data_IF_982035338134
#
_entry.id   IF_982035338134
#
_cell.length_a   1.000
_cell.length_b   1.000
_cell.length_c   1.000
_cell.angle_alpha   90.00
_cell.angle_beta   90.00
_cell.angle_gamma   90.00
#
_symmetry.space_group_name_H-M   'P 1'
#
loop_
_entity.id
_entity.type
_entity.pdbx_description
1 polymer ?
#
# COMPACT_ATOMS: atom_id res chain seq x y z
N UNK A 1 9.58 -11.44 -38.74
CA UNK A 1 9.33 -10.33 -37.47
C UNK A 1 9.43 -9.20 -37.95
N UNK A 2 9.29 -7.73 -38.14
CA UNK A 2 9.70 -6.29 -38.21
C UNK A 2 9.92 -5.70 -36.72
N UNK A 3 10.78 -4.89 -36.25
CA UNK A 3 10.86 -4.40 -35.69
C UNK A 3 9.78 -3.25 -34.68
N UNK A 4 8.77 -3.00 -35.79
CA UNK A 4 7.83 -2.14 -34.92
C UNK A 4 7.23 -3.66 -34.32
N UNK A 5 6.29 -4.73 -35.23
CA UNK A 5 5.97 -6.08 -34.43
C UNK A 5 6.66 -6.30 -33.29
N UNK A 6 7.87 -6.41 -33.07
CA UNK A 6 8.51 -6.74 -32.03
C UNK A 6 8.73 -5.75 -30.81
N UNK A 7 8.79 -4.36 -31.34
CA UNK A 7 8.13 -3.52 -30.02
C UNK A 7 6.96 -3.45 -29.44
N UNK A 8 6.06 -3.51 -30.50
CA UNK A 8 4.49 -3.57 -30.07
C UNK A 8 4.32 -4.79 -29.01
N UNK A 9 4.96 -6.13 -29.39
CA UNK A 9 4.50 -7.70 -28.92
C UNK A 9 5.20 -7.31 -26.85
N UNK A 10 6.31 -6.46 -27.19
CA UNK A 10 7.28 -6.35 -26.19
C UNK A 10 6.33 -5.55 -25.38
N UNK A 11 6.29 -4.38 -25.91
CA UNK A 11 5.09 -3.36 -25.09
C UNK A 11 4.03 -3.79 -24.46
N UNK A 12 2.95 -4.41 -24.90
CA UNK A 12 1.86 -5.18 -24.93
C UNK A 12 2.05 -6.18 -23.43
N UNK A 13 3.23 -6.86 -23.72
CA UNK A 13 3.82 -7.98 -22.54
C UNK A 13 4.24 -7.27 -21.26
N UNK A 14 4.95 -6.07 -21.39
CA UNK A 14 5.47 -5.95 -20.30
C UNK A 14 4.32 -4.56 -19.95
N UNK A 15 3.07 -4.35 -19.79
CA UNK A 15 2.15 -3.26 -20.02
C UNK A 15 1.21 -3.96 -19.23
N UNK A 16 0.83 -5.27 -19.64
CA UNK A 16 0.11 -6.50 -19.13
C UNK A 16 0.80 -7.00 -17.78
N UNK A 17 2.22 -7.08 -17.73
CA UNK A 17 2.35 -7.42 -16.58
C UNK A 17 2.69 -6.64 -15.24
N UNK A 18 2.93 -5.01 -15.67
CA UNK A 18 2.85 -4.02 -14.45
C UNK A 18 1.46 -4.06 -14.57
N UNK A 19 0.73 -4.05 -15.06
CA UNK A 19 -0.78 -3.74 -15.24
C UNK A 19 -1.23 -4.56 -14.07
N UNK A 20 -1.13 -5.73 -14.12
CA UNK A 20 -1.51 -7.10 -12.97
C UNK A 20 -1.05 -6.79 -11.86
N UNK A 21 0.65 -6.38 -11.50
CA UNK A 21 0.90 -5.95 -10.48
C UNK A 21 0.70 -4.96 -9.97
N UNK A 22 0.12 -3.80 -10.67
CA UNK A 22 -0.32 -2.41 -10.25
C UNK A 22 -1.88 -2.98 -9.33
N UNK A 23 -2.54 -3.80 -10.06
CA UNK A 23 -3.90 -4.25 -9.25
C UNK A 23 -3.43 -4.85 -8.04
N UNK A 24 -2.74 -5.83 -8.28
CA UNK A 24 -2.49 -6.28 -6.89
C UNK A 24 -1.55 -5.74 -5.94
N UNK A 25 -1.02 -4.48 -6.26
CA UNK A 25 -0.40 -3.14 -5.32
C UNK A 25 -1.87 -3.12 -4.69
N UNK A 26 -2.68 -2.14 -5.59
CA UNK A 26 -3.43 -1.19 -5.61
C UNK A 26 -5.13 -1.85 -4.38
N UNK A 27 -5.45 -2.87 -4.84
CA UNK A 27 -5.92 -4.10 -4.24
C UNK A 27 -5.38 -4.49 -3.04
N UNK A 28 -4.80 -5.06 -3.18
CA UNK A 28 -4.33 -6.00 -2.04
C UNK A 28 -3.30 -5.64 -1.28
N UNK A 29 -2.26 -5.06 -1.07
CA UNK A 29 -0.90 -5.16 -0.57
C UNK A 29 -1.01 -3.29 0.03
N UNK A 30 -1.75 -2.51 -0.84
CA UNK A 30 -2.08 -1.03 -0.40
C UNK A 30 -3.17 -0.77 -0.75
N UNK A 31 -4.64 -1.30 -0.14
CA UNK A 31 -5.91 -0.80 -0.30
C UNK A 31 -6.10 0.98 0.27
N UNK A 32 -6.71 2.09 -0.57
CA UNK A 32 -6.96 2.84 -0.10
C UNK A 32 -7.12 3.07 1.69
N UNK A 33 -6.58 3.75 2.67
CA UNK A 33 -5.56 5.03 1.91
C UNK A 33 -4.41 5.01 1.78
N UNK A 34 -3.76 3.80 1.99
CA UNK A 34 -2.62 3.39 2.09
C UNK A 34 -2.00 3.73 0.79
N UNK A 35 -2.45 3.07 -0.36
CA UNK A 35 -1.87 3.83 -1.71
C UNK A 35 -1.08 5.25 -1.65
N UNK A 36 -2.03 6.02 -1.46
CA UNK A 36 -1.79 7.67 -1.32
C UNK A 36 -0.61 8.20 0.06
N UNK A 37 -0.47 7.31 0.90
CA UNK A 37 0.71 7.91 1.44
C UNK A 37 1.18 6.98 2.12
N UNK A 38 1.46 6.19 1.56
CA UNK A 38 2.65 4.81 1.62
C UNK A 38 4.05 6.05 0.67
N UNK A 39 3.50 6.27 -0.41
CA UNK A 39 4.96 6.65 -1.14
C UNK A 39 5.50 5.36 -1.97
N UNK A 40 4.30 4.49 -2.09
CA UNK A 40 4.88 3.37 -3.42
C UNK A 40 4.50 3.82 -4.40
N UNK A 41 3.69 4.81 -4.82
CA UNK A 41 3.87 5.94 -6.66
C UNK A 41 5.26 5.88 -7.10
N UNK A 42 6.23 5.84 -6.04
CA UNK A 42 7.26 6.33 -6.21
C UNK A 42 8.13 4.65 -6.56
N UNK A 43 8.29 4.31 -6.28
CA UNK A 43 9.00 2.40 -6.72
C UNK A 43 8.41 1.78 -8.28
N UNK A 44 6.58 1.96 -8.15
CA UNK A 44 5.93 1.93 -9.05
C UNK A 44 5.95 2.61 -10.36
N UNK A 45 6.45 3.77 -10.05
CA UNK A 45 6.66 4.80 -11.73
C UNK A 45 8.15 4.10 -12.31
N UNK A 46 9.61 3.79 -11.18
CA UNK A 46 10.16 3.75 -11.96
C UNK A 46 10.04 2.28 -12.49
N UNK A 47 9.31 1.20 -12.35
CA UNK A 47 8.79 0.10 -12.44
C UNK A 47 8.35 0.51 -14.03
N UNK A 48 7.33 1.49 -14.06
CA UNK A 48 6.86 1.86 -15.79
C UNK A 48 7.76 2.00 -16.38
N UNK A 49 8.96 2.71 -15.58
CA UNK A 49 9.26 3.53 -16.74
C UNK A 49 10.38 2.64 -17.36
N UNK A 50 11.06 1.74 -16.60
CA UNK A 50 12.28 1.11 -16.98
C UNK A 50 11.25 -0.68 -18.22
N UNK A 51 9.95 -0.82 -17.16
CA UNK A 51 9.27 -2.15 -18.14
C UNK A 51 8.76 -2.01 -18.98
N UNK A 52 8.01 -0.86 -19.31
CA UNK A 52 6.85 -0.39 -20.16
C UNK A 52 7.70 0.28 -20.97
N UNK A 53 8.75 1.57 -20.87
CA UNK A 53 8.61 2.53 -21.56
C UNK A 53 10.34 1.89 -22.05
N UNK A 54 11.05 1.54 -21.22
CA UNK A 54 12.60 1.86 -21.96
C UNK A 54 12.78 0.32 -22.29
N UNK A 55 12.75 -0.84 -22.16
CA UNK A 55 12.50 -2.13 -22.50
C UNK A 55 11.88 -2.43 -24.33
N UNK A 56 10.51 -1.82 -24.15
CA UNK A 56 10.62 -1.92 -25.53
C UNK A 56 10.98 -0.88 -26.40
N UNK A 57 11.54 0.18 -26.06
CA UNK A 57 12.43 1.02 -26.84
C UNK A 57 13.50 0.26 -26.80
N UNK A 58 14.27 -0.28 -26.64
CA UNK A 58 15.39 -0.91 -26.36
C UNK A 58 15.04 -2.08 -27.42
N UNK A 59 14.11 -2.38 -27.48
CA UNK A 59 13.95 -3.43 -28.43
C UNK A 59 13.45 -3.08 -29.70
N UNK A 60 13.25 -1.99 -29.97
CA UNK A 60 12.86 -1.16 -31.23
C UNK A 60 14.03 -0.63 -31.78
N UNK A 61 15.14 -0.72 -30.78
CA UNK A 61 16.38 0.45 -31.35
C UNK A 61 17.19 -0.99 -31.90
N UNK A 62 17.70 -2.09 -31.16
CA UNK A 62 18.29 -3.66 -31.22
C UNK A 62 17.98 -4.02 -32.07
N UNK A 63 16.78 -4.32 -32.25
CA UNK A 63 15.97 -5.27 -33.63
C UNK A 63 16.00 -5.08 -34.92
N UNK A 64 17.12 -6.09 -35.21
CA UNK A 64 17.42 -6.02 -36.89
C UNK A 64 17.05 -8.07 -37.29
N UNK A 65 16.37 -7.97 -38.19
CA UNK A 65 16.02 -9.20 -38.64
C UNK A 65 17.26 -10.03 -39.09
N UNK A 66 18.04 -10.82 -38.96
CA UNK A 66 19.12 -11.33 -39.41
C UNK A 66 20.89 -11.20 -38.62
N UNK A 67 20.17 -9.91 -37.70
CA UNK A 67 21.55 -9.91 -36.95
C UNK A 67 21.85 -11.06 -36.06
N UNK A 68 22.74 -11.64 -36.15
CA UNK A 68 23.64 -12.71 -35.24
C UNK A 68 23.18 -12.51 -33.72
N UNK A 69 23.54 -11.12 -33.42
CA UNK A 69 23.36 -11.35 -31.94
C UNK A 69 22.18 -10.75 -31.23
N UNK A 70 21.05 -11.08 -32.32
CA UNK A 70 19.65 -10.34 -32.17
C UNK A 70 19.29 -11.18 -30.61
N UNK A 71 19.64 -12.25 -30.17
CA UNK A 71 19.18 -13.25 -29.31
C UNK A 71 19.83 -12.71 -27.81
N UNK A 72 20.84 -12.33 -27.99
CA UNK A 72 21.81 -12.22 -26.79
C UNK A 72 21.14 -11.09 -26.43
N UNK A 73 21.45 -10.00 -27.29
CA UNK A 73 20.79 -8.70 -27.51
C UNK A 73 19.19 -8.55 -26.58
N UNK A 74 18.48 -9.19 -27.23
CA UNK A 74 16.83 -9.20 -26.50
C UNK A 74 17.17 -9.95 -24.94
N UNK A 75 18.15 -10.81 -25.04
CA UNK A 75 17.95 -11.96 -23.80
C UNK A 75 18.59 -10.98 -22.33
N UNK A 76 19.53 -10.01 -23.26
CA UNK A 76 19.99 -9.29 -22.11
C UNK A 76 19.45 -8.23 -21.77
N UNK A 77 18.54 -7.48 -22.61
CA UNK A 77 17.04 -6.17 -22.48
C UNK A 77 16.22 -7.42 -21.13
N UNK A 78 15.74 -8.50 -21.38
CA UNK A 78 15.01 -8.88 -20.55
C UNK A 78 15.17 -9.50 -19.24
N UNK A 79 16.69 -9.51 -19.03
CA UNK A 79 17.31 -10.49 -17.88
C UNK A 79 17.72 -8.87 -17.02
N UNK A 80 18.04 -8.04 -17.67
CA UNK A 80 17.73 -6.40 -16.64
C UNK A 80 16.53 -6.52 -16.36
N UNK A 81 15.56 -5.99 -17.18
CA UNK A 81 14.05 -6.13 -16.74
C UNK A 81 13.57 -6.60 -15.82
N UNK A 82 13.68 -8.06 -15.88
CA UNK A 82 13.26 -9.10 -14.89
C UNK A 82 13.96 -8.68 -13.61
N UNK A 83 15.30 -8.51 -13.47
CA UNK A 83 15.85 -8.26 -12.35
C UNK A 83 15.41 -6.68 -12.12
N UNK A 84 15.09 -5.62 -12.68
CA UNK A 84 14.55 -4.62 -11.82
C UNK A 84 12.84 -4.41 -11.47
N UNK A 85 12.56 -5.50 -12.00
CA UNK A 85 10.98 -6.17 -11.97
C UNK A 85 10.80 -6.52 -10.42
N UNK A 86 12.11 -7.35 -10.57
CA UNK A 86 11.64 -8.66 -8.98
C UNK A 86 12.35 -7.44 -8.17
N UNK A 87 13.25 -6.66 -7.94
CA UNK A 87 13.73 -5.57 -7.05
C UNK A 87 12.36 -4.36 -6.68
N UNK A 88 11.77 -4.43 -7.86
CA UNK A 88 10.47 -3.35 -7.47
C UNK A 88 9.38 -3.96 -6.48
N UNK A 89 9.52 -4.85 -6.92
CA UNK A 89 8.05 -6.25 -6.43
C UNK A 89 8.63 -6.02 -4.82
N UNK A 90 10.07 -6.78 -5.09
CA UNK A 90 10.41 -6.47 -3.27
C UNK A 90 10.28 -5.33 -2.57
N UNK A 91 10.91 -3.97 -3.17
CA UNK A 91 10.74 -2.92 -2.57
C UNK A 91 9.31 -2.50 -2.30
N UNK A 92 8.63 -2.36 -3.01
CA UNK A 92 7.06 -2.58 -2.94
C UNK A 92 6.52 -3.05 -1.97
N UNK A 93 6.57 -4.40 -2.02
CA UNK A 93 5.96 -5.69 -0.82
C UNK A 93 6.70 -5.47 0.83
N UNK A 94 8.35 -4.88 0.50
CA UNK A 94 8.78 -4.51 1.76
C UNK A 94 8.30 -2.88 2.47
N UNK A 95 7.81 -2.42 1.71
CA UNK A 95 7.09 -1.30 2.24
C UNK A 95 5.61 -1.09 2.27
N UNK A 96 5.00 -2.09 2.22
CA UNK A 96 3.53 -2.30 2.52
C UNK A 96 2.98 -2.33 3.88
N UNK A 97 1.60 -1.56 4.21
CA UNK A 97 1.36 -1.75 5.82
C UNK A 97 0.76 -3.41 5.53
N UNK A 98 1.72 -3.90 6.59
CA UNK A 98 1.29 -5.37 7.07
C UNK A 98 0.07 -5.43 7.91
N UNK A 99 0.72 -4.71 9.17
CA UNK A 99 -0.45 -4.52 10.13
C UNK A 99 -0.56 -2.93 10.44
N UNK A 100 -1.85 -2.27 10.71
CA UNK A 100 -2.04 -1.38 11.29
C UNK A 100 -2.62 -1.77 13.03
N UNK A 101 -2.18 -0.77 13.71
CA UNK A 101 -2.50 -1.48 14.94
C UNK A 101 -2.87 0.09 15.77
N UNK A 102 -3.88 -0.58 16.38
CA UNK A 102 -4.43 1.05 17.43
C UNK A 102 -3.77 0.62 18.68
N UNK A 103 -2.94 1.90 18.96
CA UNK A 103 -2.47 2.27 20.16
C UNK A 103 -3.27 3.59 20.69
N UNK A 104 -3.78 3.38 22.52
CA UNK A 104 -3.71 4.73 23.30
C UNK A 104 -3.97 5.86 22.43
N UNK A 105 -5.70 5.41 21.37
CA UNK A 105 -6.35 6.29 20.70
C UNK A 105 -6.02 6.89 19.49
N UNK A 106 -4.81 6.21 18.77
CA UNK A 106 -4.49 6.38 17.31
C UNK A 106 -3.78 5.24 16.83
N UNK A 107 -4.09 5.13 15.65
CA UNK A 107 -3.52 4.28 14.22
C UNK A 107 -1.65 3.83 14.36
N UNK A 108 -1.55 3.21 14.19
CA UNK A 108 -0.26 3.13 13.30
C UNK A 108 0.34 2.30 12.16
N UNK A 109 0.78 2.73 11.40
CA UNK A 109 1.00 1.94 10.13
C UNK A 109 2.38 1.45 10.00
N UNK A 110 2.22 -0.09 10.21
CA UNK A 110 3.15 -0.86 10.33
C UNK A 110 4.03 -1.33 9.19
N UNK A 111 4.91 -1.21 8.16
CA UNK A 111 5.91 -1.08 7.25
C UNK A 111 6.07 -2.71 7.68
N UNK A 112 6.08 -3.68 6.47
CA UNK A 112 6.26 -5.06 6.79
C UNK A 112 7.81 -4.89 6.80
N UNK A 113 8.43 -4.64 6.22
CA UNK A 113 10.31 -4.39 6.73
C UNK A 113 10.40 -4.33 8.01
N UNK A 114 9.72 -3.33 8.74
CA UNK A 114 10.45 -2.85 10.07
C UNK A 114 9.38 -4.26 11.17
N UNK A 115 8.26 -4.94 10.53
CA UNK A 115 8.02 -6.07 11.55
C UNK A 115 8.98 -7.12 11.31
N UNK A 116 8.58 -7.66 12.92
CA UNK A 116 8.73 -8.99 13.24
C UNK A 116 7.68 -10.22 13.68
N UNK A 117 7.22 -10.35 12.09
CA UNK A 117 6.09 -11.15 12.37
C UNK A 117 6.03 -13.10 12.63
N UNK A 118 7.23 -12.87 12.80
CA UNK A 118 7.43 -14.02 14.24
C UNK A 118 6.82 -13.96 15.49
N UNK A 119 7.12 -13.11 16.14
CA UNK A 119 6.78 -12.27 17.49
C UNK A 119 5.27 -12.09 17.59
N UNK A 120 4.41 -12.31 16.61
CA UNK A 120 2.83 -11.97 16.42
C UNK A 120 2.22 -13.38 16.89
N UNK A 121 1.92 -13.50 18.21
CA UNK A 121 0.83 -14.49 18.67
C UNK A 121 -0.48 -15.36 17.94
N UNK A 122 -1.44 -14.30 17.51
CA UNK A 122 -2.21 -14.70 16.76
C UNK A 122 -2.35 -14.95 15.11
N UNK A 123 -2.68 -15.89 15.24
CA UNK A 123 -2.61 -16.29 13.37
C UNK A 123 -3.16 -15.48 12.43
N UNK A 124 -4.40 -15.05 12.68
CA UNK A 124 -5.04 -14.22 11.99
C UNK A 124 -4.49 -12.78 11.90
N UNK A 125 -3.83 -12.31 12.91
CA UNK A 125 -2.77 -11.08 12.08
C UNK A 125 -1.78 -11.25 11.49
N UNK A 126 -0.88 -12.74 11.54
CA UNK A 126 0.40 -12.73 10.62
C UNK A 126 -0.08 -12.47 8.93
N UNK A 127 0.86 -11.08 8.66
CA UNK A 127 0.32 -11.00 7.37
C UNK A 127 1.26 -12.25 6.27
N UNK A 128 0.11 -12.50 5.03
CA UNK A 128 0.99 -13.37 4.27
C UNK A 128 1.48 -12.13 2.81
N UNK A 129 1.77 -12.89 1.90
CA UNK A 129 2.42 -12.30 0.14
C UNK A 129 0.72 -11.39 -0.25
N UNK A 130 -0.35 -12.33 -0.37
CA UNK A 130 -1.78 -11.69 -0.65
C UNK A 130 -2.60 -11.35 0.26
N UNK A 131 -2.13 -11.02 1.48
CA UNK A 131 -2.71 -10.05 2.25
C UNK A 131 -2.96 -8.58 2.30
N UNK A 132 -4.59 -8.13 2.17
CA UNK A 132 -4.15 -6.81 3.04
C UNK A 132 -4.24 -6.17 4.15
N UNK A 133 -3.89 -5.25 4.66
CA UNK A 133 -2.98 -5.35 5.86
C UNK A 133 -4.08 -5.73 7.33
N UNK A 134 -3.39 -6.03 8.40
CA UNK A 134 -3.97 -6.71 9.15
C UNK A 134 -4.34 -5.72 10.07
N UNK A 135 -5.27 -5.77 11.27
CA UNK A 135 -5.74 -4.44 11.91
C UNK A 135 -5.61 -5.47 13.47
N UNK A 136 -4.97 -4.74 14.13
CA UNK A 136 -4.39 -4.91 15.69
C UNK A 136 -4.78 -4.14 16.92
N UNK A 137 -4.62 -4.55 17.55
CA UNK A 137 -4.88 -3.24 18.68
C UNK A 137 -3.64 -4.09 19.59
N UNK A 138 -3.34 -2.72 20.72
CA UNK A 138 -2.35 -2.75 21.64
C UNK A 138 -2.83 -2.09 22.97
N UNK A 139 -2.89 -2.32 24.34
CA UNK A 139 -3.21 -1.59 25.30
C UNK A 139 -2.04 -0.68 26.25
N UNK A 140 -1.04 -0.35 25.46
CA UNK A 140 0.31 0.15 26.42
C UNK A 140 0.91 1.64 26.36
N UNK A 141 0.89 2.30 27.32
CA UNK A 141 0.83 3.87 27.28
C UNK A 141 2.43 4.05 26.70
N UNK A 142 3.10 3.84 26.13
CA UNK A 142 4.15 4.01 25.31
C UNK A 142 4.31 3.62 24.13
N UNK A 143 4.32 4.63 22.62
CA UNK A 143 3.90 4.58 21.15
C UNK A 143 5.54 4.61 21.13
N UNK A 144 6.69 4.47 21.55
CA UNK A 144 8.13 4.53 21.06
C UNK A 144 8.57 2.69 21.03
N UNK A 145 8.08 2.08 21.60
CA UNK A 145 7.91 0.44 21.60
C UNK A 145 7.07 -0.18 20.45
N UNK A 146 6.58 0.41 19.81
CA UNK A 146 5.32 -0.72 18.84
C UNK A 146 6.09 -1.27 18.00
N UNK A 147 7.17 -1.11 17.49
CA UNK A 147 8.03 -2.22 16.60
C UNK A 147 8.36 -3.30 17.12
N UNK A 148 8.94 -3.11 18.76
CA UNK A 148 9.59 -4.35 19.67
C UNK A 148 7.90 -5.25 20.67
N UNK A 149 6.65 -4.59 20.05
CA UNK A 149 5.80 -4.78 21.03
C UNK A 149 4.98 -6.10 20.26
N UNK A 150 5.56 -6.67 19.35
CA UNK A 150 4.80 -7.54 18.20
C UNK A 150 3.84 -8.60 18.96
N UNK A 151 4.53 -9.05 20.37
CA UNK A 151 4.32 -10.43 20.80
C UNK A 151 3.17 -9.90 21.52
N UNK A 152 2.69 -8.23 21.85
CA UNK A 152 1.48 -7.43 22.48
C UNK A 152 0.42 -7.41 21.77
N UNK A 153 0.45 -7.53 20.29
CA UNK A 153 -0.84 -7.81 19.68
C UNK A 153 -1.66 -8.18 19.32
N UNK A 154 -2.75 -7.75 19.57
CA UNK A 154 -4.33 -8.73 20.08
C UNK A 154 -5.19 -8.24 19.19
N UNK A 155 -5.76 -9.15 18.54
CA UNK A 155 -7.12 -9.00 17.17
C UNK A 155 -8.50 -7.41 17.83
N UNK A 156 -8.66 -6.64 16.89
CA UNK A 156 -9.96 -6.14 17.76
C UNK A 156 -11.02 -6.86 17.53
N UNK A 157 -11.28 -7.23 18.89
CA UNK A 157 -12.37 -7.99 19.58
C UNK A 157 -13.29 -7.39 19.65
N UNK A 158 -13.51 -6.38 20.03
CA UNK A 158 -14.45 -5.22 20.36
C UNK A 158 -14.33 -3.72 19.84
N UNK A 159 -14.63 -3.57 18.43
CA UNK A 159 -14.25 -1.92 18.25
C UNK A 159 -15.03 -1.01 18.89
N UNK A 160 -16.23 -1.31 19.37
CA UNK A 160 -16.93 -0.07 20.58
C UNK A 160 -15.96 0.17 21.74
N UNK A 161 -15.44 -1.00 22.06
CA UNK A 161 -15.04 -0.62 23.04
C UNK A 161 -13.79 -0.75 23.37
N UNK A 162 -12.44 -0.37 22.65
CA UNK A 162 -11.67 -0.60 22.52
C UNK A 162 -10.88 0.84 21.62
N UNK A 163 -11.84 0.60 20.22
CA UNK A 163 -11.58 2.36 19.50
C UNK A 163 -12.69 3.37 19.62
N UNK A 164 -13.91 3.09 19.71
CA UNK A 164 -14.66 4.66 20.00
C UNK A 164 -14.47 5.34 21.01
N UNK A 165 -14.20 4.77 22.02
CA UNK A 165 -13.36 5.85 23.21
C UNK A 165 -13.02 7.33 22.83
N UNK A 166 -12.21 6.60 22.08
CA UNK A 166 -11.05 7.53 21.35
C UNK A 166 -11.31 7.83 19.77
N UNK A 167 -12.44 7.80 18.89
CA UNK A 167 -12.43 8.16 17.92
C UNK A 167 -12.99 10.01 18.22
N UNK A 168 -12.50 10.44 17.22
CA UNK A 168 -13.00 11.97 17.14
C UNK A 168 -14.29 11.94 15.88
N UNK A 169 -15.03 12.79 16.51
CA UNK A 169 -16.51 12.80 15.61
C UNK A 169 -16.75 13.71 14.77
N UNK A 170 -17.42 13.15 13.63
CA UNK A 170 -17.35 14.67 12.70
C UNK A 170 -17.80 16.20 13.39
N UNK A 171 -18.43 16.00 14.12
CA UNK A 171 -18.72 17.48 14.46
C UNK A 171 -16.90 17.56 15.54
N UNK A 172 -16.16 17.44 15.85
CA UNK A 172 -14.93 17.42 16.06
C UNK A 172 -14.26 17.84 15.10
N UNK A 173 -14.40 16.97 13.97
CA UNK A 173 -13.36 17.30 12.71
C UNK A 173 -13.85 18.73 12.67
N UNK A 174 -15.02 18.95 12.19
CA UNK A 174 -15.45 20.20 11.25
C UNK A 174 -15.48 21.27 12.21
N UNK A 175 -14.62 21.54 13.68
CA UNK A 175 -14.64 22.12 14.73
C UNK A 175 -13.38 22.52 14.47
N UNK A 176 -12.37 21.32 14.30
CA UNK A 176 -11.00 21.73 14.67
C UNK A 176 -10.17 22.07 12.85
N UNK A 177 -11.03 21.51 11.95
CA UNK A 177 -10.60 21.85 10.53
C UNK A 177 -12.00 22.46 9.54
N UNK A 178 -12.02 23.50 9.95
CA UNK A 178 -13.31 24.08 9.19
C UNK A 178 -12.73 24.42 7.44
N UNK A 179 -11.51 24.41 7.58
CA UNK A 179 -11.46 24.51 6.07
C UNK A 179 -11.29 23.35 4.91
N UNK A 180 -11.56 22.33 5.94
CA UNK A 180 -11.22 20.94 5.21
C UNK A 180 -13.23 20.24 5.38
N UNK A 181 -14.37 21.27 5.55
CA UNK A 181 -15.02 21.16 6.07
C UNK A 181 -16.16 19.83 4.79
N UNK A 182 -15.94 20.53 3.77
CA UNK A 182 -16.83 20.49 2.31
C UNK A 182 -15.94 18.79 2.60
N UNK A 183 -14.90 18.41 2.46
CA UNK A 183 -14.31 17.09 2.61
C UNK A 183 -15.18 16.02 3.36
N UNK A 184 -14.60 16.62 5.00
CA UNK A 184 -14.83 15.82 6.12
C UNK A 184 -16.83 15.03 5.78
N UNK A 185 -17.63 16.40 5.35
CA UNK A 185 -18.84 16.20 4.92
C UNK A 185 -19.25 14.91 3.83
N UNK A 186 -18.52 15.19 2.78
CA UNK A 186 -18.04 14.11 1.53
C UNK A 186 -17.91 12.71 1.80
N UNK A 187 -16.47 12.81 2.73
CA UNK A 187 -16.32 11.26 3.59
C UNK A 187 -17.51 10.57 4.60
N UNK A 188 -18.19 11.16 5.16
CA UNK A 188 -19.18 10.99 5.75
C UNK A 188 -20.54 10.69 4.92
N UNK A 189 -20.86 11.27 3.92
CA UNK A 189 -21.87 11.33 2.78
C UNK A 189 -21.59 9.87 2.48
N UNK A 190 -20.44 9.63 1.78
CA UNK A 190 -20.05 8.77 0.99
C UNK A 190 -20.20 6.99 2.04
N UNK A 191 -20.08 7.27 3.31
CA UNK A 191 -20.15 5.65 4.28
C UNK A 191 -21.35 5.99 5.10
N UNK A 192 -22.80 6.80 4.87
CA UNK A 192 -23.60 6.69 6.03
C UNK A 192 -24.00 5.18 6.14
N UNK A 193 -24.07 4.41 5.79
CA UNK A 193 -24.52 2.91 5.67
C UNK A 193 -23.32 2.04 6.73
N UNK A 194 -22.47 2.98 7.22
CA UNK A 194 -21.01 1.97 7.40
C UNK A 194 -20.84 2.66 9.37
N UNK A 195 -21.53 3.26 9.68
CA UNK A 195 -20.91 3.90 10.91
C UNK A 195 -19.77 4.27 11.20
N UNK A 196 -19.01 4.97 10.55
CA UNK A 196 -18.02 5.87 10.51
C UNK A 196 -17.42 6.52 11.44
N UNK A 197 -15.85 6.36 11.93
CA UNK A 197 -15.38 6.90 13.04
C UNK A 197 -14.24 7.66 12.28
N UNK A 198 -13.20 9.16 12.93
CA UNK A 198 -12.45 9.67 12.79
C UNK A 198 -11.46 9.10 13.72
N UNK A 199 -10.12 8.48 13.11
CA UNK A 199 -8.92 8.56 14.14
C UNK A 199 -7.54 9.48 13.36
N UNK A 200 -6.63 9.88 14.33
CA UNK A 200 -5.39 9.66 14.25
C UNK A 200 -4.36 8.31 13.64
N UNK A 201 -3.72 8.72 12.83
CA UNK A 201 -2.79 7.82 12.20
C UNK A 201 -1.74 8.03 11.94
N UNK A 202 -0.67 8.20 12.60
CA UNK A 202 0.76 7.99 12.64
C UNK A 202 1.88 6.71 11.43
N UNK A 203 2.36 7.69 10.82
CA UNK A 203 3.79 6.83 9.78
C UNK A 203 4.67 7.91 9.66
N UNK A 204 5.83 7.41 10.56
CA UNK A 204 7.08 8.10 10.43
C UNK A 204 6.96 9.39 11.49
N UNK A 205 7.12 10.54 10.28
CA UNK A 205 6.84 11.72 11.24
C UNK A 205 5.56 12.57 10.95
N UNK A 206 4.41 11.89 10.07
CA UNK A 206 3.42 12.20 9.50
C UNK A 206 2.12 12.02 10.27
N UNK A 207 1.74 12.62 10.42
CA UNK A 207 0.26 12.45 10.91
C UNK A 207 -1.19 12.65 10.01
N UNK A 208 -2.50 11.69 10.02
CA UNK A 208 -2.83 11.52 9.32
C UNK A 208 -4.31 11.16 9.82
N UNK A 209 -5.31 11.88 9.32
CA UNK A 209 -6.62 11.50 9.95
C UNK A 209 -7.37 10.75 9.17
N UNK A 210 -7.44 9.18 9.70
CA UNK A 210 -8.41 8.38 8.62
C UNK A 210 -9.39 8.18 9.15
N UNK A 211 -10.32 7.32 8.47
CA UNK A 211 -11.50 7.01 8.66
C UNK A 211 -11.98 5.79 8.66
N UNK A 212 -12.54 5.31 9.83
CA UNK A 212 -12.31 3.65 9.89
C UNK A 212 -14.01 3.60 9.82
N UNK A 213 -14.44 2.90 9.17
CA UNK A 213 -15.45 1.56 9.06
C UNK A 213 -15.77 0.89 9.94
N UNK A 214 -16.78 1.15 11.00
CA UNK A 214 -17.07 -0.30 11.85
C UNK A 214 -17.67 -1.60 11.26
N UNK A 215 -18.98 -1.42 10.01
CA UNK A 215 -19.01 -2.55 9.45
C UNK A 215 -18.05 -3.25 8.59
N UNK A 216 -16.40 -2.79 8.04
CA UNK A 216 -15.53 -2.98 7.09
C UNK A 216 -14.24 -3.53 8.16
N UNK A 217 -14.45 -2.85 9.51
CA UNK A 217 -13.96 -3.16 10.37
C UNK A 217 -12.22 -3.27 10.02
N UNK A 218 -11.70 -1.78 9.46
CA UNK A 218 -10.82 -1.74 8.71
C UNK A 218 -10.95 0.23 8.34
N UNK A 219 -9.90 0.83 8.24
CA UNK A 219 -9.67 2.26 7.57
C UNK A 219 -10.14 1.99 6.35
N UNK A 220 -10.74 2.82 5.84
CA UNK A 220 -11.39 3.26 4.25
C UNK A 220 -11.27 4.26 3.81
N UNK A 221 -10.62 5.42 4.68
CA UNK A 221 -10.39 7.09 3.48
C UNK A 221 -9.38 7.50 4.75
N UNK A 222 -9.21 8.34 4.04
CA UNK A 222 -8.50 9.87 4.72
C UNK A 222 -9.21 11.44 4.84
N UNK A 223 -8.46 12.16 5.54
CA UNK A 223 -9.07 13.72 5.11
C UNK A 223 -7.63 14.44 4.70
N UNK A 224 -7.40 15.00 3.10
CA UNK A 224 -6.61 15.13 2.43
C UNK A 224 -6.04 16.41 3.00
N UNK A 225 -4.82 16.48 4.03
CA UNK A 225 -4.77 17.63 4.42
C UNK A 225 -3.83 18.91 3.38
#
# INVERSE_FOLDING_TARGET
MNKIKAFLIHLLISAGVIGLLFLNIYYIWYPKPFFEISGVIEPLKLLIIVDVIIGPLLTLIVYKKGKETLVMDLSVIALIQIAALAYGIYTINAGRPSLVVFNSGQFHYLAEKFGNNSDIQYEELKPGMFTSPKYGYINQLSTLDIYNSYKDIEPISDSKLMLYPHSLSEENMLSQFPKKAEEIKSISSKYTNEEIMFFTMTKEQSTYYVVYSAKQKKIVEYVKF
#
